data_IF_279713123587
#
_entry.id   IF_279713123587
#
_cell.length_a   1.000
_cell.length_b   1.000
_cell.length_c   1.000
_cell.angle_alpha   90.00
_cell.angle_beta   90.00
_cell.angle_gamma   90.00
#
_symmetry.space_group_name_H-M   'P 1'
#
loop_
_entity.id
_entity.type
_entity.pdbx_description
1 polymer ?
#
# COMPACT_ATOMS: atom_id res chain seq x y z
N UNK A 1 -15.31 20.78 -14.37
CA UNK A 1 -16.23 20.63 -13.77
C UNK A 1 -16.27 21.72 -12.49
N UNK A 2 -15.22 21.35 -11.74
CA UNK A 2 -15.35 22.72 -10.67
C UNK A 2 -15.73 24.37 -10.57
N UNK A 3 -15.44 24.39 -11.57
CA UNK A 3 -15.28 26.12 -12.07
C UNK A 3 -17.28 26.13 -12.25
N UNK A 4 -17.81 25.09 -12.42
CA UNK A 4 -19.57 25.06 -12.56
C UNK A 4 -20.04 25.08 -10.94
N UNK A 5 -19.30 24.57 -10.33
CA UNK A 5 -20.33 24.40 -8.76
C UNK A 5 -20.77 25.55 -8.62
N UNK A 6 -22.07 25.66 -8.17
CA UNK A 6 -23.26 26.64 -7.87
C UNK A 6 -22.56 27.68 -6.85
N UNK A 7 -22.04 26.94 -5.65
CA UNK A 7 -21.80 27.72 -4.34
C UNK A 7 -20.50 26.61 -3.78
N UNK A 8 -19.17 27.68 -3.67
CA UNK A 8 -17.96 26.71 -3.39
C UNK A 8 -17.58 27.45 -2.07
N UNK A 9 -18.60 27.74 -1.54
CA UNK A 9 -18.50 27.88 0.34
C UNK A 9 -19.52 27.04 0.67
N UNK A 10 -20.18 25.95 -0.16
CA UNK A 10 -20.95 24.80 0.58
C UNK A 10 -20.03 24.06 0.69
N UNK A 11 -19.72 23.43 1.69
CA UNK A 11 -19.22 22.16 2.16
C UNK A 11 -19.61 20.72 1.92
N UNK A 12 -20.85 20.87 1.59
CA UNK A 12 -21.51 19.41 0.88
C UNK A 12 -21.67 19.59 -0.76
N UNK A 13 -21.90 20.43 -1.13
CA UNK A 13 -21.18 20.58 -2.42
C UNK A 13 -20.11 20.30 -3.20
N UNK A 14 -19.06 20.64 -2.04
CA UNK A 14 -17.19 20.44 -2.02
C UNK A 14 -17.30 18.90 -1.84
N UNK A 15 -18.10 18.51 -0.87
CA UNK A 15 -17.43 17.06 -0.59
C UNK A 15 -18.36 16.31 -1.65
N UNK A 16 -19.16 16.53 -2.12
CA UNK A 16 -20.42 15.60 -3.24
C UNK A 16 -18.77 15.73 -4.71
N UNK A 17 -18.07 16.97 -4.42
CA UNK A 17 -17.61 16.84 -5.96
C UNK A 17 -16.17 15.99 -5.45
N UNK A 18 -15.83 15.81 -4.83
CA UNK A 18 -14.79 15.66 -4.18
C UNK A 18 -14.92 13.55 -4.47
N UNK A 19 -15.83 13.25 -4.12
CA UNK A 19 -16.38 11.91 -4.26
C UNK A 19 -16.93 11.77 -5.53
N UNK A 20 -17.54 12.17 -6.44
CA UNK A 20 -17.77 12.41 -7.72
C UNK A 20 -16.28 12.53 -8.71
N UNK A 21 -15.10 13.14 -8.26
CA UNK A 21 -13.93 13.12 -9.48
C UNK A 21 -13.01 12.56 -8.93
N UNK A 22 -12.34 11.91 -7.60
CA UNK A 22 -11.38 11.53 -7.10
C UNK A 22 -11.53 10.35 -6.23
N UNK A 23 -10.67 9.53 -6.54
CA UNK A 23 -10.84 8.21 -6.03
C UNK A 23 -10.72 8.10 -4.54
N UNK A 24 -10.82 7.57 -3.72
CA UNK A 24 -10.71 7.73 -2.50
C UNK A 24 -8.83 6.89 -2.33
N UNK A 25 -8.55 7.44 -1.05
CA UNK A 25 -6.90 7.19 -1.11
C UNK A 25 -6.78 5.65 -1.05
N UNK A 26 -5.11 5.42 -1.36
CA UNK A 26 -4.49 4.05 -1.30
C UNK A 26 -5.26 3.23 -1.97
N UNK A 27 -6.00 4.08 -3.19
CA UNK A 27 -6.69 3.10 -4.52
C UNK A 27 -5.55 3.02 -5.50
N UNK A 28 -4.12 3.01 -5.41
CA UNK A 28 -2.60 2.71 -6.02
C UNK A 28 -2.39 1.56 -5.88
N UNK A 29 -2.60 1.13 -4.79
CA UNK A 29 -1.98 -0.02 -4.45
C UNK A 29 -2.57 -1.38 -4.25
N UNK A 30 -2.82 -2.43 -4.36
CA UNK A 30 -3.12 -3.64 -4.11
C UNK A 30 -1.90 -4.71 -3.31
N UNK A 31 -2.62 -5.57 -2.47
CA UNK A 31 -1.91 -6.57 -1.46
C UNK A 31 -1.63 -7.26 -2.34
N UNK A 32 -0.15 -7.58 -2.45
CA UNK A 32 0.76 -8.52 -3.23
C UNK A 32 2.01 -9.36 -2.37
N UNK A 33 1.36 -11.08 -2.54
CA UNK A 33 2.11 -11.95 -2.09
C UNK A 33 3.30 -12.29 -3.26
N UNK A 34 4.55 -12.19 -3.01
CA UNK A 34 5.88 -13.29 -3.84
C UNK A 34 5.75 -14.49 -3.79
N UNK A 35 6.30 -15.10 -4.56
CA UNK A 35 5.97 -16.55 -5.37
C UNK A 35 6.67 -16.89 -4.75
N UNK A 36 7.95 -16.52 -4.01
CA UNK A 36 8.77 -17.64 -2.83
C UNK A 36 8.34 -17.10 -1.34
N UNK A 37 6.85 -16.23 -0.96
CA UNK A 37 6.55 -16.61 0.17
C UNK A 37 5.79 -18.28 0.35
N UNK A 38 6.54 -18.21 1.98
CA UNK A 38 6.25 -19.81 1.99
C UNK A 38 5.34 -19.14 3.29
N UNK A 39 4.13 -20.00 3.61
CA UNK A 39 3.83 -19.19 5.09
C UNK A 39 4.15 -20.04 6.41
N UNK A 40 5.30 -21.15 6.05
CA UNK A 40 5.35 -21.38 7.00
C UNK A 40 6.64 -22.41 6.86
N UNK A 41 7.64 -20.95 7.07
CA UNK A 41 9.25 -21.42 6.63
C UNK A 41 9.91 -22.39 7.62
N UNK A 42 10.57 -23.10 7.22
CA UNK A 42 11.18 -24.32 7.98
C UNK A 42 12.42 -23.92 8.34
N UNK A 43 13.12 -22.49 7.94
CA UNK A 43 13.74 -21.98 8.91
C UNK A 43 13.65 -21.37 10.25
N UNK A 44 12.26 -20.90 10.58
CA UNK A 44 11.47 -20.47 12.15
C UNK A 44 11.47 -21.40 12.47
N UNK A 45 11.00 -23.02 11.98
CA UNK A 45 10.57 -24.40 13.07
C UNK A 45 12.12 -24.26 13.43
N UNK A 46 13.03 -24.48 13.07
CA UNK A 46 14.05 -24.56 13.67
C UNK A 46 15.10 -23.92 14.92
N UNK A 47 13.43 -23.15 15.12
CA UNK A 47 14.12 -21.97 16.44
C UNK A 47 14.03 -22.91 17.69
N UNK A 48 15.10 -23.00 18.72
CA UNK A 48 14.93 -23.45 19.43
C UNK A 48 14.23 -23.06 20.97
N UNK A 49 13.78 -21.89 20.78
CA UNK A 49 12.64 -20.94 21.93
C UNK A 49 11.32 -20.82 21.27
N UNK A 50 10.43 -21.01 21.57
CA UNK A 50 8.66 -21.34 21.72
C UNK A 50 8.66 -19.56 21.15
N UNK A 51 8.66 -18.69 22.21
CA UNK A 51 8.29 -17.71 22.30
C UNK A 51 8.91 -17.03 20.54
N UNK A 52 10.18 -16.74 20.87
CA UNK A 52 11.12 -16.56 19.54
C UNK A 52 10.35 -17.45 18.47
N UNK A 53 10.47 -18.30 18.39
CA UNK A 53 9.68 -18.69 17.34
C UNK A 53 7.96 -17.65 17.01
N UNK A 54 7.50 -18.06 18.03
CA UNK A 54 5.70 -17.23 17.77
C UNK A 54 6.32 -16.15 17.11
N UNK A 55 6.99 -15.09 17.91
CA UNK A 55 7.17 -13.93 17.25
C UNK A 55 7.97 -13.51 15.72
N UNK A 56 8.53 -14.70 15.64
CA UNK A 56 9.23 -14.45 14.64
C UNK A 56 8.42 -14.89 13.06
N UNK A 57 7.50 -16.12 13.39
CA UNK A 57 6.26 -16.36 12.78
C UNK A 57 5.34 -15.10 12.51
N UNK A 58 4.89 -14.07 14.17
CA UNK A 58 4.35 -13.03 13.84
C UNK A 58 5.13 -12.06 12.75
N UNK A 59 5.82 -11.87 13.07
CA UNK A 59 6.65 -10.97 11.70
C UNK A 59 6.74 -11.29 10.01
N UNK A 60 6.94 -12.24 10.31
CA UNK A 60 6.84 -13.07 8.75
C UNK A 60 5.40 -12.96 8.05
N UNK A 61 4.06 -12.69 8.93
CA UNK A 61 3.03 -12.73 8.37
C UNK A 61 2.79 -11.12 8.62
N UNK A 62 3.60 -10.29 8.89
CA UNK A 62 3.49 -8.81 8.81
C UNK A 62 4.17 -8.17 7.51
N UNK A 63 5.14 -8.93 7.27
CA UNK A 63 5.92 -8.52 6.31
C UNK A 63 5.05 -9.24 4.87
N UNK A 64 4.45 -10.32 4.74
CA UNK A 64 3.16 -10.14 3.67
C UNK A 64 2.37 -9.52 4.01
N UNK A 65 1.97 -9.14 4.19
CA UNK A 65 0.86 -8.07 4.50
C UNK A 65 0.81 -6.80 4.43
N UNK A 66 2.43 -6.34 4.41
CA UNK A 66 2.71 -5.40 3.96
C UNK A 66 3.27 -5.20 2.36
N UNK A 67 3.48 -6.33 1.81
CA UNK A 67 4.00 -6.64 0.61
C UNK A 67 2.82 -5.88 -0.24
N UNK A 68 2.83 -5.18 -1.06
CA UNK A 68 2.13 -3.69 -1.89
C UNK A 68 2.84 -3.96 -3.26
N UNK A 69 2.18 -4.27 -4.67
CA UNK A 69 2.41 -3.82 -5.93
C UNK A 69 1.19 -2.23 -6.29
N UNK A 70 2.13 -2.23 -7.09
CA UNK A 70 1.04 -0.50 -7.98
C UNK A 70 0.00 -1.43 -8.84
N UNK A 71 -1.06 -0.75 -8.54
CA UNK A 71 -2.10 -1.06 -9.79
C UNK A 71 -1.32 -0.72 -11.04
N UNK A 72 -1.66 -1.73 -12.17
CA UNK A 72 -1.51 -1.77 -13.47
C UNK A 72 -1.93 -0.05 -14.23
N UNK A 73 -3.37 0.74 -14.10
CA UNK A 73 -3.93 1.71 -13.93
C UNK A 73 -3.25 3.10 -13.73
N UNK A 74 -2.39 2.94 -12.48
CA UNK A 74 -1.33 3.89 -12.11
C UNK A 74 -0.10 3.93 -13.18
N UNK A 75 0.26 3.06 -14.05
CA UNK A 75 1.12 3.54 -14.60
C UNK A 75 0.62 4.07 -16.16
N UNK A 76 -0.94 3.21 -16.73
CA UNK A 76 -1.29 3.74 -17.75
C UNK A 76 -1.99 5.08 -17.50
N UNK A 77 -2.11 5.88 -16.50
CA UNK A 77 -2.62 7.14 -16.43
C UNK A 77 -1.91 7.64 -15.75
N UNK A 78 -0.58 8.12 -15.38
CA UNK A 78 0.50 8.47 -14.75
C UNK A 78 0.04 10.10 -14.71
N UNK A 79 -0.51 10.65 -15.24
CA UNK A 79 -0.62 12.11 -15.38
C UNK A 79 -2.23 12.26 -14.63
N UNK A 80 -2.23 11.05 -13.66
CA UNK A 80 -3.99 11.33 -12.74
C UNK A 80 -3.36 11.09 -11.50
N UNK A 81 -2.37 10.22 -11.20
CA UNK A 81 -1.99 10.33 -9.93
C UNK A 81 -0.42 11.14 -9.31
N UNK A 82 -0.48 11.04 -7.75
CA UNK A 82 0.58 11.53 -7.77
C UNK A 82 1.67 10.44 -7.55
N UNK A 83 1.43 9.24 -7.21
CA UNK A 83 2.48 8.23 -7.33
C UNK A 83 3.19 7.43 -8.88
N UNK A 84 4.58 8.06 -8.20
CA UNK A 84 5.46 7.76 -9.57
C UNK A 84 4.91 5.90 -10.12
N UNK A 85 5.37 5.71 -11.28
CA UNK A 85 5.41 4.52 -11.48
C UNK A 85 6.62 3.49 -10.79
N UNK A 86 5.74 2.60 -10.24
CA UNK A 86 6.92 1.44 -9.78
C UNK A 86 7.05 0.10 -10.84
N UNK A 87 7.78 -0.60 -11.09
CA UNK A 87 7.69 -1.68 -11.39
C UNK A 87 7.53 -3.14 -10.96
N UNK A 88 8.20 -3.00 -9.61
CA UNK A 88 8.30 -4.22 -9.02
C UNK A 88 7.30 -4.25 -7.57
N UNK A 89 6.61 -5.16 -6.65
CA UNK A 89 6.13 -4.68 -5.54
C UNK A 89 7.85 -4.50 -4.61
N UNK A 90 6.97 -4.09 -3.47
CA UNK A 90 7.73 -3.43 -2.46
C UNK A 90 7.04 -3.82 -0.99
N UNK A 91 7.72 -3.33 -0.05
CA UNK A 91 7.26 -3.19 1.59
C UNK A 91 7.03 -2.12 1.78
N UNK A 92 5.79 -1.35 2.16
CA UNK A 92 5.58 -0.28 2.65
C UNK A 92 5.64 -0.36 4.45
N UNK A 93 6.28 0.49 5.07
CA UNK A 93 5.77 1.06 6.56
C UNK A 93 4.64 0.39 7.31
N UNK A 94 3.71 0.82 6.35
CA UNK A 94 2.41 0.59 6.81
C UNK A 94 1.30 1.76 7.48
N UNK A 95 0.19 1.80 7.84
CA UNK A 95 -0.67 2.38 7.94
C UNK A 95 -1.41 3.56 6.73
N UNK A 96 -0.67 4.86 7.01
CA UNK A 96 -0.99 5.80 6.25
C UNK A 96 -0.14 6.05 4.97
N UNK A 97 1.22 5.37 5.32
CA UNK A 97 1.84 5.33 4.23
C UNK A 97 2.07 4.19 2.84
N UNK A 98 1.77 5.16 2.15
CA UNK A 98 1.51 4.11 0.55
C UNK A 98 2.49 4.20 -0.40
N UNK A 99 3.54 4.54 0.63
CA UNK A 99 4.66 5.06 -0.59
C UNK A 99 6.10 4.02 -0.42
N UNK A 100 6.92 3.47 -1.22
CA UNK A 100 8.83 3.55 -0.83
C UNK A 100 9.36 4.32 -0.68
N UNK A 101 9.59 4.71 1.06
CA UNK A 101 10.57 5.52 1.39
C UNK A 101 12.12 4.62 1.53
N UNK A 102 13.42 5.22 1.02
CA UNK A 102 14.40 4.68 0.71
C UNK A 102 15.11 4.89 1.97
N UNK A 103 14.83 5.61 2.66
CA UNK A 103 15.81 5.09 4.23
C UNK A 103 14.95 4.15 5.33
N UNK A 104 13.39 4.07 4.89
CA UNK A 104 12.95 2.67 5.54
C UNK A 104 13.50 1.22 4.94
N UNK A 105 13.75 1.22 3.66
CA UNK A 105 14.14 0.23 2.28
C UNK A 105 15.40 -0.35 3.03
N UNK A 106 16.47 0.82 3.61
CA UNK A 106 17.89 -0.19 3.77
C UNK A 106 17.73 -0.89 4.37
N UNK A 107 17.96 -2.24 3.42
CA UNK A 107 18.70 -3.60 3.93
C UNK A 107 20.13 -3.60 4.26
#
# INVERSE_FOLDING_TARGET
>A
AFRRLPDKQNAEALRNFVETHFEAEGQELEPFVPADHQPNPPQLARLPDEALRQWAMALHQIWKDLCRKQRPAVAAAAQRHSALPQRFASVVPGGRFRETYYWDTRL
#
